data_IF_616649036821
#
_entry.id   IF_616649036821
#
_cell.length_a   1.000
_cell.length_b   1.000
_cell.length_c   1.000
_cell.angle_alpha   90.00
_cell.angle_beta   90.00
_cell.angle_gamma   90.00
#
_symmetry.space_group_name_H-M   'P 1'
#
loop_
_entity.id
_entity.type
_entity.pdbx_description
1 polymer ?
#
# COMPACT_ATOMS: atom_id res chain seq x y z
N UNK A 1 -31.47 26.62 -1.58
CA UNK A 1 -31.38 25.20 -1.90
C UNK A 1 -29.72 24.71 -1.74
N UNK A 2 -29.83 24.14 -0.38
CA UNK A 2 -28.87 23.54 -0.20
C UNK A 2 -29.03 22.30 -0.61
N UNK A 3 -27.88 22.09 -1.37
CA UNK A 3 -27.30 20.73 -2.50
C UNK A 3 -27.85 19.46 -1.37
N UNK A 4 -28.58 18.79 -1.29
CA UNK A 4 -28.43 17.22 -0.52
C UNK A 4 -27.32 16.21 -1.09
N UNK A 5 -26.29 16.97 -0.19
CA UNK A 5 -24.72 15.83 -0.22
C UNK A 5 -25.57 14.99 0.74
N UNK A 6 -25.95 13.95 -0.35
CA UNK A 6 -26.44 12.52 -0.09
C UNK A 6 -25.22 11.70 0.16
N UNK A 7 -24.66 11.82 2.02
CA UNK A 7 -23.58 10.82 2.22
C UNK A 7 -23.67 9.68 2.30
N UNK A 8 -23.32 8.74 0.99
CA UNK A 8 -23.32 7.58 0.93
C UNK A 8 -22.71 6.76 2.50
N UNK A 9 -23.86 5.72 3.06
CA UNK A 9 -23.93 5.11 4.12
C UNK A 9 -22.14 4.57 4.28
N UNK A 10 -21.59 5.39 5.60
CA UNK A 10 -20.52 4.71 5.71
C UNK A 10 -20.70 3.34 5.86
N UNK A 11 -19.95 2.33 5.30
CA UNK A 11 -20.45 0.88 5.62
C UNK A 11 -19.22 0.52 6.04
N UNK A 12 -19.09 -0.59 7.26
CA UNK A 12 -18.68 -1.09 8.64
C UNK A 12 -17.19 -1.59 7.07
N UNK A 13 -17.29 -2.38 6.13
CA UNK A 13 -16.39 -2.89 5.29
C UNK A 13 -15.33 -1.91 4.82
N UNK A 14 -16.17 -0.57 4.53
CA UNK A 14 -15.02 0.26 3.77
C UNK A 14 -14.36 0.96 4.69
N UNK A 15 -14.38 0.73 6.41
CA UNK A 15 -13.71 1.27 7.38
C UNK A 15 -12.51 0.81 7.70
N UNK A 16 -12.87 -0.67 7.79
CA UNK A 16 -12.43 -1.85 7.51
C UNK A 16 -10.74 -1.91 6.39
N UNK A 17 -11.38 -1.50 5.52
CA UNK A 17 -10.71 -1.84 4.48
C UNK A 17 -9.51 -0.40 4.86
N UNK A 18 -10.12 0.64 4.64
CA UNK A 18 -9.11 1.95 4.71
C UNK A 18 -8.29 1.20 5.90
N UNK A 19 -8.41 0.63 7.01
CA UNK A 19 -7.27 0.88 7.91
C UNK A 19 -6.60 -0.68 7.90
N UNK A 20 -6.90 -1.53 6.54
CA UNK A 20 -6.07 -2.06 6.66
C UNK A 20 -5.24 -1.81 4.82
N UNK A 21 -5.62 -1.15 4.11
CA UNK A 21 -4.79 -0.68 3.46
C UNK A 21 -3.28 0.25 4.00
N UNK A 22 -3.94 1.28 4.95
CA UNK A 22 -2.99 2.28 5.84
C UNK A 22 -2.49 2.14 6.20
N UNK A 23 -2.85 0.66 7.48
CA UNK A 23 -1.55 0.29 8.79
C UNK A 23 -1.36 -0.87 8.21
N UNK A 24 -2.53 -2.09 7.93
CA UNK A 24 -2.17 -3.55 7.75
C UNK A 24 -0.63 -3.80 6.37
N UNK A 25 -1.54 -3.49 5.19
CA UNK A 25 -0.11 -3.52 4.19
C UNK A 25 0.86 -2.98 4.10
N UNK A 26 0.87 -1.45 4.73
CA UNK A 26 2.16 -0.93 4.91
C UNK A 26 3.22 -1.47 5.55
N UNK A 27 2.40 -1.81 6.94
CA UNK A 27 3.03 -2.73 8.06
C UNK A 27 3.67 -3.86 7.58
N UNK A 28 2.82 -4.25 6.64
CA UNK A 28 3.40 -6.03 5.99
C UNK A 28 4.53 -5.47 5.13
N UNK A 29 4.62 -4.12 4.46
CA UNK A 29 5.44 -3.60 3.80
C UNK A 29 6.97 -3.54 3.85
N UNK A 30 6.80 -2.58 5.45
CA UNK A 30 7.79 -2.47 5.67
C UNK A 30 8.42 -3.46 6.60
N UNK A 31 8.29 -4.59 7.26
CA UNK A 31 8.20 -5.67 7.81
C UNK A 31 9.11 -6.41 6.56
N UNK A 32 8.45 -6.54 5.91
CA UNK A 32 9.28 -7.60 4.41
C UNK A 32 10.44 -6.86 3.85
N UNK A 33 10.29 -5.28 4.02
CA UNK A 33 11.58 -4.39 3.78
C UNK A 33 12.77 -4.70 4.42
N UNK A 34 12.76 -4.89 6.26
CA UNK A 34 13.32 -4.97 7.23
C UNK A 34 14.02 -6.87 7.00
N UNK A 35 13.57 -7.52 6.44
CA UNK A 35 13.52 -8.88 6.70
C UNK A 35 14.48 -9.11 5.46
N UNK A 36 13.72 -8.22 3.88
CA UNK A 36 15.11 -8.30 3.18
C UNK A 36 16.36 -7.37 3.43
N UNK A 37 16.38 -6.44 3.84
CA UNK A 37 17.60 -6.12 4.31
C UNK A 37 18.38 -6.74 5.31
N UNK A 38 17.52 -7.72 6.07
CA UNK A 38 18.60 -8.02 7.39
C UNK A 38 18.98 -9.84 6.64
N UNK A 39 18.03 -10.48 6.24
CA UNK A 39 17.97 -12.25 6.24
C UNK A 39 18.08 -12.39 4.38
N UNK A 40 18.39 -11.02 3.63
CA UNK A 40 18.95 -11.37 2.22
C UNK A 40 17.73 -12.01 1.44
N UNK A 41 18.12 -12.30 0.29
CA UNK A 41 16.89 -13.03 -0.92
C UNK A 41 16.43 -14.07 -0.69
N UNK A 42 15.59 -14.46 -0.04
CA UNK A 42 14.30 -15.03 0.16
C UNK A 42 13.55 -14.97 -0.86
N UNK A 43 12.90 -15.92 -1.43
CA UNK A 43 11.29 -16.36 -2.49
C UNK A 43 10.48 -15.59 -1.74
N UNK A 44 10.44 -16.21 -0.81
CA UNK A 44 9.74 -16.13 0.07
C UNK A 44 9.18 -14.39 0.54
N UNK A 45 10.17 -13.69 0.91
CA UNK A 45 10.02 -12.39 1.45
C UNK A 45 10.16 -11.33 0.08
N UNK A 46 10.56 -11.97 -1.60
CA UNK A 46 10.05 -11.58 -2.78
C UNK A 46 8.70 -11.32 -2.69
N UNK A 47 7.93 -12.85 -2.51
CA UNK A 47 6.56 -12.68 -3.27
C UNK A 47 5.93 -11.97 -1.65
N UNK A 48 6.09 -12.22 -0.55
CA UNK A 48 5.40 -11.09 0.25
C UNK A 48 5.43 -9.52 -0.19
N UNK A 49 6.79 -9.07 -0.36
CA UNK A 49 6.70 -7.19 -0.66
C UNK A 49 6.06 -7.08 -1.85
N UNK A 50 6.01 -8.25 -3.02
CA UNK A 50 5.57 -7.92 -4.35
C UNK A 50 3.99 -8.38 -3.64
N UNK A 51 3.18 -9.43 -3.32
CA UNK A 51 2.12 -9.39 -3.02
C UNK A 51 1.51 -8.46 -2.13
N UNK A 52 2.09 -8.17 -1.35
CA UNK A 52 1.48 -6.64 -0.42
C UNK A 52 1.39 -5.86 -0.98
N UNK A 53 2.09 -5.23 -2.05
CA UNK A 53 2.06 -4.12 -2.45
C UNK A 53 1.46 -4.34 -4.03
N UNK A 54 0.65 -5.50 -4.35
CA UNK A 54 -0.26 -5.56 -5.49
C UNK A 54 -1.76 -5.59 -4.57
N UNK A 55 -1.75 -6.14 -3.53
CA UNK A 55 -2.86 -6.62 -2.40
C UNK A 55 -3.18 -4.94 -1.73
N UNK A 56 -2.46 -3.97 -1.48
CA UNK A 56 -2.53 -2.73 -1.44
C UNK A 56 -3.23 -1.58 -1.89
N UNK A 57 -2.86 -2.21 -3.60
CA UNK A 57 -3.05 -1.12 -4.76
C UNK A 57 -4.62 -1.97 -5.10
N UNK A 58 -5.16 -3.10 -4.95
CA UNK A 58 -6.13 -3.68 -5.50
C UNK A 58 -7.18 -3.38 -3.76
N UNK A 59 -6.88 -3.16 -2.86
CA UNK A 59 -7.71 -2.46 -1.76
C UNK A 59 -8.05 -1.37 -1.77
N UNK A 60 -7.10 -0.39 -2.21
CA UNK A 60 -7.04 1.00 -2.55
C UNK A 60 -8.17 1.10 -3.96
N UNK A 61 -7.90 0.39 -4.80
CA UNK A 61 -8.87 0.10 -5.67
C UNK A 61 -10.10 0.18 -5.22
N UNK A 62 -10.91 -1.05 -4.35
CA UNK A 62 -11.60 -1.59 -4.16
C UNK A 62 -12.44 -0.30 -2.96
N UNK A 63 -11.80 0.43 -2.39
CA UNK A 63 -11.93 1.33 -1.32
C UNK A 63 -12.71 2.36 -1.81
N UNK A 64 -12.09 2.52 -3.09
CA UNK A 64 -12.75 4.04 -3.92
C UNK A 64 -14.10 3.75 -4.84
N UNK A 65 -13.61 2.31 -5.84
CA UNK A 65 -14.86 1.72 -6.91
C UNK A 65 -16.40 1.42 -6.24
N UNK A 66 -16.20 0.54 -4.96
CA UNK A 66 -17.01 -0.11 -4.53
C UNK A 66 -17.21 0.74 -3.26
N UNK A 67 -16.59 1.53 -2.59
CA UNK A 67 -16.95 2.12 -1.09
C UNK A 67 -16.84 3.22 -0.76
N UNK A 68 -17.06 4.31 -1.84
CA UNK A 68 -17.10 5.52 -2.18
C UNK A 68 -16.05 5.61 -1.40
N UNK A 69 -14.44 5.62 -1.25
CA UNK A 69 -13.79 5.50 -0.79
C UNK A 69 -13.61 7.41 -0.43
N UNK A 70 -13.37 7.88 0.53
CA UNK A 70 -12.57 9.64 1.01
C UNK A 70 -11.59 9.62 0.52
N UNK A 71 -10.64 10.81 0.27
CA UNK A 71 -9.19 10.84 0.49
C UNK A 71 -8.85 11.00 1.92
N UNK A 72 -7.55 11.54 2.20
CA UNK A 72 -7.38 11.93 3.54
C UNK A 72 -8.42 13.22 4.65
N UNK A 73 -8.58 13.88 3.28
CA UNK A 73 -9.33 15.28 3.75
C UNK A 73 -10.50 15.06 3.76
N UNK A 74 -11.35 13.70 3.19
CA UNK A 74 -12.86 13.20 3.43
C UNK A 74 -13.62 13.76 2.47
N UNK A 75 -12.63 13.82 1.12
CA UNK A 75 -12.98 14.35 -0.04
C UNK A 75 -13.50 12.87 -0.53
N UNK A 76 -15.02 12.86 -1.52
CA UNK A 76 -15.07 11.74 -2.50
C UNK A 76 -13.53 11.56 -3.72
N UNK A 77 -12.81 10.56 -3.19
CA UNK A 77 -11.81 9.78 -3.85
C UNK A 77 -12.29 9.32 -5.61
N UNK A 78 -11.67 9.74 -6.20
CA UNK A 78 -11.72 9.58 -7.48
C UNK A 78 -10.37 8.51 -7.84
N UNK A 79 -10.69 7.85 -9.15
CA UNK A 79 -10.21 6.65 -9.62
C UNK A 79 -8.51 7.69 -9.67
N UNK A 80 -8.43 8.89 -10.70
CA UNK A 80 -8.07 9.64 -10.73
C UNK A 80 -6.26 9.49 -9.53
N UNK A 81 -7.27 10.00 -8.24
CA UNK A 81 -5.90 9.59 -7.21
C UNK A 81 -5.83 8.07 -6.77
N UNK A 82 -6.89 7.13 -7.37
CA UNK A 82 -6.20 5.77 -7.36
C UNK A 82 -4.68 5.81 -8.48
N UNK A 83 -5.04 5.91 -9.64
CA UNK A 83 -4.20 6.24 -10.58
C UNK A 83 -2.82 7.11 -9.97
N UNK A 84 -2.51 7.92 -9.14
CA UNK A 84 -1.39 8.90 -8.72
C UNK A 84 -0.90 7.93 -7.44
N UNK A 85 -1.55 7.41 -6.80
CA UNK A 85 -1.37 6.61 -6.00
C UNK A 85 -0.50 5.48 -6.25
N UNK A 86 -1.38 5.01 -7.09
CA UNK A 86 -0.63 3.20 -8.05
C UNK A 86 0.61 3.90 -8.74
N UNK A 87 0.92 4.90 -9.26
CA UNK A 87 2.18 5.52 -9.54
C UNK A 87 3.54 5.55 -8.72
N UNK A 88 3.11 6.34 -7.22
CA UNK A 88 3.83 6.50 -6.22
C UNK A 88 4.20 4.66 -5.63
N UNK A 89 3.36 3.57 -5.65
CA UNK A 89 3.93 2.68 -5.18
C UNK A 89 4.25 1.84 -6.07
N UNK A 90 4.38 2.34 -7.49
CA UNK A 90 4.66 1.41 -8.53
C UNK A 90 6.24 2.09 -8.93
N UNK A 91 6.41 3.06 -8.33
CA UNK A 91 7.83 3.73 -8.58
C UNK A 91 8.91 3.29 -6.90
N UNK A 92 8.03 3.97 -6.04
CA UNK A 92 8.45 3.29 -4.43
C UNK A 92 8.87 2.05 -4.19
N UNK A 93 7.81 0.97 -4.60
CA UNK A 93 8.31 -0.49 -4.23
C UNK A 93 9.15 -1.29 -4.86
N UNK A 94 9.85 -0.79 -5.93
CA UNK A 94 11.00 -0.98 -6.55
C UNK A 94 12.15 -0.51 -6.48
N UNK A 95 12.40 0.53 -5.35
CA UNK A 95 13.02 1.31 -4.81
C UNK A 95 14.01 0.93 -3.72
N UNK A 96 12.48 0.64 -2.67
CA UNK A 96 12.92 0.27 -1.14
C UNK A 96 13.28 -1.14 -1.35
N UNK A 97 12.70 -1.86 -2.30
CA UNK A 97 12.98 -3.74 -2.88
C UNK A 97 14.72 -3.39 -3.04
N UNK A 98 14.78 -2.75 -4.06
CA UNK A 98 16.35 -2.55 -4.56
C UNK A 98 17.19 -1.77 -3.32
N UNK A 99 16.64 -0.96 -3.18
CA UNK A 99 17.77 -0.50 -1.57
C UNK A 99 17.62 -1.46 -0.71
N UNK A 100 16.52 -2.20 -0.38
CA UNK A 100 16.98 -3.60 0.85
C UNK A 100 18.10 -3.90 0.29
N UNK A 101 18.19 -4.74 -0.90
CA UNK A 101 19.39 -5.47 -1.31
C UNK A 101 19.92 -5.42 -1.63
N UNK A 102 20.29 -3.67 -2.01
CA UNK A 102 21.74 -3.19 -2.08
C UNK A 102 22.39 -3.24 -0.88
N UNK A 103 21.47 -2.37 0.06
CA UNK A 103 22.02 -2.65 1.86
C UNK A 103 22.16 -3.93 2.46
N UNK A 104 21.63 -4.51 2.32
CA UNK A 104 21.95 -5.99 2.85
C UNK A 104 23.23 -6.67 2.34
N UNK A 105 23.84 -6.09 0.62
CA UNK A 105 25.09 -6.72 0.31
C UNK A 105 26.84 -5.60 1.59
N UNK A 106 25.79 -4.31 2.17
CA UNK A 106 26.83 -3.39 2.67
C UNK A 106 26.85 -3.79 3.95
N UNK A 107 25.93 -4.50 4.57
CA UNK A 107 25.56 -5.05 6.25
C UNK A 107 25.89 -6.26 6.30
N UNK A 108 25.91 -7.24 5.51
CA UNK A 108 26.26 -8.54 5.42
C UNK A 108 27.88 -8.49 4.69
N UNK A 109 28.63 -7.36 4.52
CA UNK A 109 29.79 -7.10 4.03
C UNK A 109 30.35 -7.42 4.90
N UNK A 110 31.37 -8.44 4.84
CA UNK A 110 32.72 -9.02 5.39
C UNK A 110 32.53 -10.78 4.63
N UNK A 111 33.56 -11.28 3.84
CA UNK A 111 34.02 -12.60 4.27
C UNK A 111 33.69 -13.00 5.66
#
# INVERSE_FOLDING_TARGET
>A
MASEWVSKPRTTGGMLLRLFWMLVGNGILLFTTILLLLKGSSPLFHALFWGTAAALLVARYLDIAHFAGATADGEPATLAHWRRHAVTVAIAAPLLWFGALWGHGFIGGAP
#
